data_IF_322059731105
#
_entry.id   IF_322059731105
#
_cell.length_a   1.000
_cell.length_b   1.000
_cell.length_c   1.000
_cell.angle_alpha   90.00
_cell.angle_beta   90.00
_cell.angle_gamma   90.00
#
_symmetry.space_group_name_H-M   'P 1'
#
loop_
_entity.id
_entity.type
_entity.pdbx_description
1 polymer ?
#
# COMPACT_ATOMS: atom_id res chain seq x y z
N UNK A 1 23.47 35.84 54.75
CA UNK A 1 23.23 36.13 53.43
C UNK A 1 21.25 36.39 53.59
N UNK A 2 20.91 37.31 52.90
CA UNK A 2 19.62 37.49 52.92
C UNK A 2 19.02 37.21 50.82
N UNK A 3 18.49 36.71 50.65
CA UNK A 3 17.93 37.04 49.29
C UNK A 3 16.84 37.42 49.13
N UNK A 4 16.23 38.34 47.95
CA UNK A 4 14.84 38.85 47.97
C UNK A 4 13.80 37.56 47.58
N UNK A 5 12.92 37.66 47.61
CA UNK A 5 11.91 36.94 47.71
C UNK A 5 11.30 37.21 45.94
N UNK A 6 11.12 36.77 45.08
CA UNK A 6 10.37 37.19 43.59
C UNK A 6 9.20 36.50 43.95
N UNK A 7 8.72 37.30 42.74
CA UNK A 7 7.21 36.60 42.05
C UNK A 7 7.68 36.26 40.84
N UNK A 8 7.76 35.11 39.96
CA UNK A 8 8.04 34.64 38.49
C UNK A 8 7.40 33.41 38.78
N UNK A 9 7.03 32.95 37.29
CA UNK A 9 6.52 31.86 37.04
C UNK A 9 7.83 30.74 36.78
N UNK A 10 7.71 29.22 37.60
CA UNK A 10 9.28 28.76 37.42
C UNK A 10 8.51 28.05 36.45
N UNK A 11 9.62 28.12 35.80
CA UNK A 11 9.53 26.71 34.45
C UNK A 11 10.48 25.70 34.51
N UNK A 12 10.49 24.80 34.94
CA UNK A 12 11.45 23.83 34.54
C UNK A 12 11.38 23.72 33.19
N UNK A 13 12.71 23.24 32.65
CA UNK A 13 13.20 23.36 31.66
C UNK A 13 14.20 21.70 31.37
N UNK A 14 13.67 21.55 30.41
CA UNK A 14 14.76 20.33 30.01
C UNK A 14 15.45 20.41 28.86
N UNK A 15 16.88 20.59 28.78
CA UNK A 15 17.18 21.38 27.65
C UNK A 15 18.39 19.65 27.38
N UNK A 16 17.95 19.10 26.03
CA UNK A 16 18.70 18.05 25.24
C UNK A 16 19.27 18.27 23.95
N UNK A 17 19.40 17.44 23.06
CA UNK A 17 20.02 17.34 21.90
C UNK A 17 18.97 16.51 20.90
N UNK A 18 18.44 16.96 19.73
CA UNK A 18 17.67 15.97 18.93
C UNK A 18 18.61 15.57 17.02
N UNK A 19 18.84 14.81 16.30
CA UNK A 19 18.90 14.80 15.25
C UNK A 19 18.04 15.24 14.53
N UNK A 20 18.02 16.30 13.71
CA UNK A 20 17.12 16.41 12.63
C UNK A 20 17.23 15.24 11.14
N UNK A 21 16.18 14.71 11.55
CA UNK A 21 15.56 13.33 10.36
C UNK A 21 14.76 13.39 9.54
N UNK A 22 14.65 13.30 8.44
CA UNK A 22 13.44 13.13 7.68
C UNK A 22 12.43 12.10 8.34
N UNK A 23 11.16 12.55 7.89
CA UNK A 23 9.62 12.01 8.30
C UNK A 23 10.30 10.45 7.77
N UNK A 24 10.08 10.31 6.69
CA UNK A 24 10.17 9.06 5.93
C UNK A 24 11.75 8.41 4.91
N UNK A 25 12.39 7.42 5.33
CA UNK A 25 13.27 6.99 5.01
C UNK A 25 12.48 5.95 4.43
N UNK A 26 13.46 5.18 2.93
CA UNK A 26 12.77 4.23 2.26
C UNK A 26 14.57 4.05 1.65
N UNK A 27 14.74 2.46 1.68
CA UNK A 27 16.05 1.81 1.46
C UNK A 27 15.49 0.69 0.33
N UNK A 28 16.90 1.20 -1.33
CA UNK A 28 16.53 0.71 -2.45
C UNK A 28 17.43 -1.00 -1.86
N UNK A 29 16.99 -2.00 -2.46
CA UNK A 29 17.34 -2.94 -2.35
C UNK A 29 17.62 -3.47 -3.73
N UNK A 30 18.61 -4.66 -3.81
CA UNK A 30 18.72 -5.62 -4.80
C UNK A 30 16.94 -6.59 -4.97
N UNK A 31 16.56 -6.50 -6.31
CA UNK A 31 15.00 -6.81 -6.88
C UNK A 31 15.60 -8.12 -6.60
N UNK A 32 14.60 -9.30 -6.34
CA UNK A 32 14.57 -10.41 -6.10
C UNK A 32 14.41 -11.16 -7.64
N UNK A 33 13.98 -10.37 -8.49
CA UNK A 33 14.31 -11.08 -10.19
C UNK A 33 15.95 -11.32 -10.35
N UNK A 34 16.91 -10.66 -9.64
CA UNK A 34 18.08 -10.99 -10.23
C UNK A 34 18.64 -12.19 -9.53
N UNK A 35 19.25 -12.77 -10.79
CA UNK A 35 19.76 -14.29 -10.24
C UNK A 35 21.17 -13.91 -10.06
N UNK A 36 21.65 -14.30 -8.89
CA UNK A 36 24.03 -14.22 -8.92
C UNK A 36 24.03 -13.44 -8.25
N UNK A 37 24.97 -13.20 -8.46
CA UNK A 37 25.50 -11.64 -8.35
C UNK A 37 25.26 -10.38 -8.60
N UNK A 38 24.31 -9.71 -7.87
CA UNK A 38 23.88 -8.11 -8.39
C UNK A 38 25.06 -7.57 -8.35
N UNK A 39 25.03 -6.84 -10.10
CA UNK A 39 25.44 -5.76 -10.34
C UNK A 39 24.85 -4.52 -10.89
N UNK A 40 25.13 -3.66 -9.84
CA UNK A 40 24.70 -2.07 -10.77
C UNK A 40 24.93 -1.40 -12.07
N UNK A 41 24.44 -1.56 -13.13
CA UNK A 41 24.18 -1.93 -14.60
C UNK A 41 24.29 -0.21 -14.79
N UNK A 42 23.25 0.67 -13.91
CA UNK A 42 22.78 2.21 -14.35
C UNK A 42 22.57 3.00 -13.09
N UNK A 43 22.74 3.78 -12.76
CA UNK A 43 22.29 4.90 -11.85
C UNK A 43 21.66 5.78 -12.47
N UNK A 44 20.74 6.09 -12.02
CA UNK A 44 19.60 7.29 -12.69
C UNK A 44 20.19 8.51 -12.17
N UNK A 45 20.53 8.85 -10.67
CA UNK A 45 20.49 9.50 -9.59
C UNK A 45 21.69 9.64 -8.73
N UNK A 46 22.16 10.73 -8.39
CA UNK A 46 23.05 10.77 -7.58
C UNK A 46 22.76 11.56 -6.61
N UNK A 47 23.31 11.93 -4.88
CA UNK A 47 23.16 11.90 -3.77
C UNK A 47 22.67 13.32 -3.43
N UNK A 48 21.47 14.04 -3.34
CA UNK A 48 21.16 15.12 -3.38
C UNK A 48 19.92 15.26 -4.64
N UNK A 49 19.47 14.60 -5.83
CA UNK A 49 18.95 14.87 -6.30
C UNK A 49 17.50 14.58 -5.92
N UNK A 50 16.72 15.25 -6.76
CA UNK A 50 14.60 15.18 -6.40
C UNK A 50 14.55 13.59 -7.08
N UNK A 51 13.76 12.72 -6.45
CA UNK A 51 12.91 11.54 -7.04
C UNK A 51 10.98 12.12 -7.03
N UNK A 52 10.76 11.80 -8.56
CA UNK A 52 9.62 12.13 -8.54
C UNK A 52 8.68 10.39 -9.25
N UNK A 53 7.43 10.63 -9.22
CA UNK A 53 6.52 9.49 -8.99
C UNK A 53 6.66 8.60 -10.08
N UNK A 54 7.04 7.59 -10.56
CA UNK A 54 7.38 6.92 -11.33
C UNK A 54 8.83 6.93 -12.27
N UNK A 55 9.56 7.69 -11.58
CA UNK A 55 10.97 7.63 -12.02
C UNK A 55 11.81 6.35 -11.35
N UNK A 56 12.52 6.14 -12.66
CA UNK A 56 14.09 4.53 -12.22
C UNK A 56 14.69 5.30 -11.69
N UNK A 57 15.07 4.54 -10.17
CA UNK A 57 16.21 5.81 -9.89
C UNK A 57 17.92 4.56 -9.98
N UNK A 58 17.26 3.65 -9.94
CA UNK A 58 18.68 2.53 -10.23
C UNK A 58 18.17 0.93 -10.58
N UNK A 59 19.51 0.50 -11.61
CA UNK A 59 18.95 -0.62 -12.61
C UNK A 59 20.24 -1.78 -12.12
N UNK A 60 19.38 -2.78 -11.38
CA UNK A 60 20.84 -3.81 -10.95
C UNK A 60 20.52 -5.12 -11.92
N UNK A 61 21.56 -5.45 -12.36
CA UNK A 61 21.65 -6.46 -13.72
C UNK A 61 20.61 -6.66 -14.67
N UNK A 62 20.54 -5.25 -15.25
CA UNK A 62 19.54 -5.05 -15.97
C UNK A 62 17.63 -4.81 -15.77
N UNK A 63 17.33 -5.25 -14.43
CA UNK A 63 16.36 -4.86 -13.45
C UNK A 63 16.32 -3.49 -12.92
N UNK A 64 14.98 -3.10 -13.56
CA UNK A 64 14.53 -1.01 -13.11
C UNK A 64 14.30 -1.21 -11.96
N UNK A 65 14.92 -0.21 -10.86
CA UNK A 65 14.07 -0.12 -9.45
C UNK A 65 13.30 1.27 -9.87
N UNK A 66 11.99 1.52 -9.84
CA UNK A 66 11.50 2.79 -9.68
C UNK A 66 10.60 2.86 -8.32
N UNK A 67 10.33 4.51 -8.18
CA UNK A 67 9.96 4.56 -6.98
C UNK A 67 8.22 5.20 -7.49
N UNK A 68 7.27 4.79 -6.67
CA UNK A 68 5.87 5.14 -6.62
C UNK A 68 5.29 5.66 -5.24
N UNK A 69 4.05 6.90 -5.05
CA UNK A 69 3.86 7.03 -4.21
C UNK A 69 2.88 5.83 -3.44
N UNK A 70 2.97 5.71 -2.45
CA UNK A 70 2.07 4.70 -1.10
C UNK A 70 3.03 3.98 0.33
N UNK A 71 1.80 3.76 0.82
CA UNK A 71 2.23 3.89 2.42
C UNK A 71 2.70 2.16 2.77
N UNK A 72 2.69 1.44 2.22
CA UNK A 72 2.52 0.10 1.89
C UNK A 72 3.52 -0.24 1.45
N UNK A 73 4.93 -0.98 2.20
CA UNK A 73 5.99 -1.21 1.93
C UNK A 73 5.86 -2.90 0.46
N UNK A 74 6.65 -2.90 -0.22
CA UNK A 74 6.31 -4.09 -0.93
C UNK A 74 7.09 -5.19 0.09
N UNK A 75 6.61 -6.17 0.07
CA UNK A 75 6.76 -7.35 0.59
C UNK A 75 6.59 -8.61 -0.10
N UNK A 76 6.73 -8.42 -1.32
CA UNK A 76 5.86 -9.65 -2.47
C UNK A 76 5.89 -9.44 -3.58
N UNK A 77 6.09 -10.49 -4.36
CA UNK A 77 6.18 -9.96 -6.34
C UNK A 77 4.80 -9.73 -6.45
N UNK A 78 4.65 -8.69 -7.14
CA UNK A 78 2.57 -9.13 -7.39
C UNK A 78 2.96 -9.36 -9.11
N UNK A 79 1.65 -10.05 -9.36
CA UNK A 79 1.37 -10.84 -10.58
C UNK A 79 -0.59 -10.85 -10.58
N UNK A 80 -0.59 -11.26 -12.06
CA UNK A 80 -2.49 -10.96 -12.06
C UNK A 80 -2.78 -12.00 -11.49
N UNK A 81 -4.12 -11.72 -11.05
CA UNK A 81 -4.97 -12.39 -10.16
C UNK A 81 -4.87 -12.28 -8.47
N UNK A 82 -4.06 -11.66 -8.60
CA UNK A 82 -3.80 -11.67 -6.55
C UNK A 82 -4.11 -9.95 -5.98
N UNK A 83 -4.33 -10.35 -5.14
CA UNK A 83 -5.66 -9.59 -4.44
C UNK A 83 -5.02 -9.03 -2.97
N UNK A 84 -5.21 -7.55 -2.41
CA UNK A 84 -4.59 -7.04 -1.39
C UNK A 84 -4.68 -5.40 -1.24
N UNK A 85 -4.34 -4.73 -0.12
CA UNK A 85 -3.73 -3.51 -0.14
C UNK A 85 -2.37 -3.03 -0.76
N UNK A 86 -1.64 -3.76 -1.32
CA UNK A 86 -0.35 -3.45 -2.30
C UNK A 86 -0.39 -3.56 -3.55
N UNK A 87 -1.73 -4.74 -3.97
CA UNK A 87 -2.21 -4.23 -5.47
C UNK A 87 -3.54 -3.14 -5.66
N UNK A 88 -3.66 -2.79 -4.90
CA UNK A 88 -4.91 -1.23 -4.58
C UNK A 88 -3.57 -0.41 -4.85
N UNK A 89 -2.68 -0.49 -3.99
CA UNK A 89 -1.48 0.56 -4.36
C UNK A 89 -1.34 0.98 -5.59
N UNK A 90 -0.62 -0.13 -6.26
CA UNK A 90 -0.06 -0.46 -7.50
C UNK A 90 -1.40 0.37 -8.17
N UNK A 91 -2.54 0.08 -7.98
CA UNK A 91 -3.54 -0.08 -9.05
C UNK A 91 -3.40 2.08 -9.23
N UNK A 92 -3.42 2.50 -7.89
CA UNK A 92 -3.74 3.89 -7.64
C UNK A 92 -2.82 4.78 -8.34
N UNK A 93 -1.28 4.53 -7.86
CA UNK A 93 -0.19 4.89 -8.55
C UNK A 93 -0.06 4.71 -9.92
N UNK A 94 -0.41 3.75 -11.03
CA UNK A 94 -0.42 3.27 -11.99
C UNK A 94 -1.41 4.46 -12.86
N UNK A 95 -2.32 5.25 -11.99
CA UNK A 95 -3.58 6.19 -12.59
C UNK A 95 -2.89 7.27 -12.42
N UNK A 96 -2.39 7.83 -11.43
CA UNK A 96 -1.73 8.78 -11.00
C UNK A 96 -0.97 8.97 -12.31
N UNK A 97 -0.01 8.08 -12.72
CA UNK A 97 0.66 7.88 -13.71
C UNK A 97 0.04 7.83 -15.13
N UNK A 98 -1.19 8.23 -15.20
CA UNK A 98 -2.23 8.48 -16.46
C UNK A 98 -2.69 6.90 -17.12
N UNK A 99 -2.21 5.93 -16.52
CA UNK A 99 -3.37 4.61 -17.33
C UNK A 99 -4.42 4.55 -16.42
N UNK A 100 -5.74 3.93 -17.02
CA UNK A 100 -6.82 4.09 -16.75
C UNK A 100 -6.90 2.90 -16.33
N UNK A 101 -7.78 2.62 -14.83
CA UNK A 101 -7.85 1.29 -14.55
C UNK A 101 -9.33 0.73 -13.96
N UNK A 102 -9.85 0.00 -14.90
CA UNK A 102 -11.09 -0.35 -14.35
C UNK A 102 -11.53 -1.48 -13.34
N UNK A 103 -10.77 -2.49 -13.45
CA UNK A 103 -10.45 -3.57 -12.84
C UNK A 103 -10.82 -3.21 -10.80
N UNK A 104 -12.07 -4.13 -10.58
CA UNK A 104 -11.69 -4.44 -8.70
C UNK A 104 -10.72 -3.72 -8.25
N UNK A 105 -10.72 -2.98 -7.50
CA UNK A 105 -10.10 -2.25 -6.17
C UNK A 105 -9.49 -3.45 -5.83
N UNK A 106 -8.12 -3.17 -5.44
CA UNK A 106 -7.24 -4.53 -4.88
C UNK A 106 -6.94 -5.97 -5.30
N UNK A 107 -7.32 -5.59 -6.95
CA UNK A 107 -7.46 -6.84 -7.88
C UNK A 107 -6.50 -6.55 -8.98
N UNK A 108 -5.70 -7.56 -8.84
CA UNK A 108 -4.53 -7.62 -10.36
C UNK A 108 -5.67 -7.83 -11.49
N UNK A 109 -6.12 -7.05 -11.99
CA UNK A 109 -7.21 -8.16 -13.33
C UNK A 109 -6.04 -7.70 -14.51
N UNK A 110 -6.75 -7.69 -15.75
CA UNK A 110 -6.39 -7.07 -17.11
C UNK A 110 -6.04 -5.75 -17.46
N UNK A 111 -6.72 -5.09 -16.31
CA UNK A 111 -5.99 -3.26 -16.93
C UNK A 111 -4.94 -2.97 -16.12
N UNK A 112 -4.91 -3.49 -14.83
CA UNK A 112 -3.58 -3.54 -14.25
C UNK A 112 -2.27 -4.32 -14.52
N UNK A 113 -3.29 -5.53 -15.16
CA UNK A 113 -2.33 -6.60 -16.38
C UNK A 113 -1.35 -5.26 -17.21
N UNK A 114 -2.45 -5.14 -17.97
CA UNK A 114 -1.89 -3.53 -19.28
C UNK A 114 -0.83 -2.64 -18.83
N UNK A 115 -1.60 -2.00 -18.17
CA UNK A 115 -0.76 -1.14 -17.21
C UNK A 115 0.43 -1.28 -16.57
N UNK A 116 0.72 -2.05 -16.56
CA UNK A 116 2.28 -3.05 -15.72
C UNK A 116 3.26 -3.27 -16.78
N UNK A 117 2.63 -3.48 -18.00
CA UNK A 117 3.68 -4.44 -18.95
C UNK A 117 3.60 -2.57 -19.88
N UNK A 118 2.38 -1.99 -20.16
CA UNK A 118 2.92 -0.52 -20.49
C UNK A 118 3.72 0.45 -19.78
N UNK A 119 3.74 0.67 -18.65
CA UNK A 119 4.55 1.08 -17.69
C UNK A 119 5.84 0.85 -17.59
N UNK A 120 6.38 -0.71 -18.03
CA UNK A 120 7.72 -1.04 -18.08
C UNK A 120 8.14 -0.69 -19.16
N UNK A 121 7.43 -0.68 -20.52
CA UNK A 121 7.84 -0.59 -21.81
C UNK A 121 8.35 0.67 -21.85
N UNK A 122 7.24 2.04 -21.26
CA UNK A 122 7.54 3.02 -21.30
C UNK A 122 8.69 3.93 -21.09
N UNK A 123 9.08 2.70 -19.94
CA UNK A 123 10.53 3.36 -19.11
C UNK A 123 11.78 2.28 -20.13
N UNK A 124 11.91 1.74 -21.09
CA UNK A 124 12.28 0.21 -22.00
C UNK A 124 12.92 -0.76 -21.10
N UNK A 125 11.61 -1.17 -20.59
CA UNK A 125 11.96 -2.73 -20.35
C UNK A 125 10.94 -3.67 -20.68
N UNK A 126 11.38 -4.78 -20.38
CA UNK A 126 10.33 -5.80 -20.21
C UNK A 126 10.00 -6.62 -18.96
N UNK A 127 8.87 -6.15 -18.48
CA UNK A 127 8.16 -6.80 -17.47
C UNK A 127 8.00 -7.86 -17.24
N UNK A 128 8.19 -8.85 -16.25
CA UNK A 128 8.74 -10.24 -15.82
C UNK A 128 7.26 -11.34 -16.17
N UNK A 129 7.24 -11.94 -16.75
CA UNK A 129 6.50 -13.03 -16.86
C UNK A 129 5.85 -13.61 -15.83
N UNK A 130 4.71 -14.34 -15.84
CA UNK A 130 4.68 -14.64 -14.15
C UNK A 130 5.27 -16.09 -13.88
N UNK A 131 5.56 -16.57 -15.00
CA UNK A 131 6.98 -18.09 -14.69
C UNK A 131 7.62 -18.16 -15.80
N UNK A 132 8.73 -18.84 -16.43
CA UNK A 132 9.60 -18.78 -17.51
C UNK A 132 9.22 -19.90 -18.32
N UNK A 133 8.04 -20.82 -17.95
CA UNK A 133 7.39 -21.67 -18.34
C UNK A 133 5.93 -20.75 -19.36
N UNK A 134 5.32 -19.80 -18.57
CA UNK A 134 4.52 -19.31 -19.14
C UNK A 134 3.95 -19.21 -20.68
N UNK A 135 4.95 -18.80 -21.10
CA UNK A 135 4.61 -18.68 -22.90
C UNK A 135 4.43 -19.84 -23.57
N UNK A 136 4.90 -21.17 -23.16
CA UNK A 136 4.43 -22.50 -23.53
C UNK A 136 3.88 -23.11 -23.01
N UNK A 137 3.21 -22.77 -21.54
CA UNK A 137 1.86 -23.48 -20.89
C UNK A 137 0.64 -22.48 -21.71
N UNK A 138 0.50 -21.27 -21.83
CA UNK A 138 -0.41 -20.76 -23.06
C UNK A 138 -0.74 -21.22 -24.02
N UNK A 139 0.36 -21.34 -24.64
CA UNK A 139 0.44 -22.38 -26.17
C UNK A 139 0.00 -23.35 -25.71
N UNK A 140 -0.01 -24.19 -24.42
CA UNK A 140 0.11 -25.95 -25.16
C UNK A 140 -1.48 -25.85 -24.24
N UNK A 141 -2.27 -24.28 -23.97
CA UNK A 141 -3.27 -24.62 -23.16
C UNK A 141 -3.79 -24.14 -24.31
N UNK A 142 -3.71 -23.02 -25.17
CA UNK A 142 -4.31 -22.48 -26.81
C UNK A 142 -4.94 -24.19 -27.59
N UNK A 143 -3.42 -24.62 -27.77
CA UNK A 143 -3.28 -25.78 -28.42
C UNK A 143 -4.57 -26.95 -27.90
N UNK A 144 -4.60 -27.17 -26.68
CA UNK A 144 -5.41 -27.75 -26.20
C UNK A 144 -7.25 -27.70 -26.27
N UNK A 145 -7.43 -26.24 -26.18
CA UNK A 145 -8.75 -25.70 -26.78
C UNK A 145 -8.93 -26.16 -28.64
N UNK A 146 -7.62 -26.12 -29.02
CA UNK A 146 -8.10 -25.85 -30.89
C UNK A 146 -7.92 -27.56 -30.94
N UNK A 147 -7.07 -28.57 -30.36
CA UNK A 147 -7.55 -29.93 -30.84
C UNK A 147 -9.33 -30.49 -29.77
N UNK A 148 -9.47 -30.09 -28.63
CA UNK A 148 -10.75 -30.22 -28.38
C UNK A 148 -11.90 -29.71 -29.62
N UNK A 149 -11.67 -28.49 -29.68
CA UNK A 149 -12.66 -28.03 -30.92
C UNK A 149 -12.55 -29.16 -32.10
N UNK A 150 -11.27 -29.79 -32.47
CA UNK A 150 -11.41 -30.25 -33.81
C UNK A 150 -11.97 -31.73 -33.41
N UNK A 151 -11.99 -32.28 -32.10
CA UNK A 151 -12.94 -33.72 -31.73
C UNK A 151 -14.43 -33.17 -31.43
N UNK A 152 -14.39 -31.89 -31.26
CA UNK A 152 -16.09 -31.75 -31.27
C UNK A 152 -16.50 -31.58 -32.53
N UNK A 153 -15.67 -30.99 -34.16
CA UNK A 153 -16.08 -31.09 -35.32
C UNK A 153 -15.91 -32.50 -35.58
N UNK A 154 -14.87 -33.03 -35.41
CA UNK A 154 -14.85 -34.67 -35.74
C UNK A 154 -16.42 -35.62 -35.08
N UNK A 155 -16.95 -35.66 -33.79
CA UNK A 155 -17.86 -35.59 -33.24
C UNK A 155 -19.21 -35.31 -34.18
N UNK A 156 -19.04 -34.20 -34.31
CA UNK A 156 -20.05 -33.69 -34.99
C UNK A 156 -21.05 -34.03 -36.25
N UNK A 157 -19.79 -34.44 -37.00
CA UNK A 157 -19.92 -34.71 -38.21
C UNK A 157 -20.13 -36.40 -38.58
N UNK A 158 -19.43 -37.43 -37.50
CA UNK A 158 -19.68 -38.36 -37.23
C UNK A 158 -21.19 -38.47 -36.97
N UNK A 159 -21.70 -38.15 -36.26
CA UNK A 159 -23.50 -37.55 -35.49
C UNK A 159 -23.95 -37.20 -37.15
N UNK A 160 -23.70 -36.56 -37.61
CA UNK A 160 -24.26 -35.78 -38.81
C UNK A 160 -24.49 -37.06 -39.95
N UNK A 161 -23.07 -37.52 -40.32
CA UNK A 161 -23.22 -39.49 -41.01
C UNK A 161 -23.96 -40.32 -40.50
N UNK A 162 -24.05 -40.34 -39.17
CA UNK A 162 -24.86 -41.52 -38.53
C UNK A 162 -26.68 -41.12 -38.79
N UNK A 163 -27.04 -39.73 -38.69
CA UNK A 163 -28.12 -38.96 -38.99
C UNK A 163 -28.67 -39.30 -40.71
N UNK A 164 -27.86 -39.29 -41.40
CA UNK A 164 -28.29 -39.33 -42.97
C UNK A 164 -29.48 -40.17 -43.03
N UNK A 165 -30.22 -40.44 -42.37
CA UNK A 165 -30.99 -41.47 -42.70
C UNK A 165 -32.57 -40.91 -42.43
N UNK A 166 -32.45 -39.74 -41.63
CA UNK A 166 -33.74 -39.13 -41.38
C UNK A 166 -33.87 -37.77 -42.17
N UNK A 167 -35.69 -37.59 -42.33
CA UNK A 167 -36.00 -36.71 -43.02
C UNK A 167 -35.53 -35.55 -42.98
N UNK A 168 -35.02 -34.74 -43.90
CA UNK A 168 -34.47 -33.95 -44.06
C UNK A 168 -34.94 -32.20 -43.41
N UNK A 169 -36.33 -32.37 -43.60
CA UNK A 169 -36.79 -31.35 -43.52
C UNK A 169 -36.95 -30.87 -41.96
N UNK A 170 -37.42 -32.32 -41.02
CA UNK A 170 -37.43 -32.22 -39.48
C UNK A 170 -36.31 -31.90 -38.66
N UNK A 171 -35.18 -32.81 -39.49
CA UNK A 171 -33.53 -32.22 -39.21
C UNK A 171 -32.81 -31.44 -39.16
N UNK A 172 -33.33 -30.10 -40.19
CA UNK A 172 -33.21 -29.08 -40.76
C UNK A 172 -33.66 -28.11 -39.49
N UNK A 173 -35.26 -28.14 -38.82
CA UNK A 173 -35.96 -27.75 -37.94
C UNK A 173 -35.18 -27.65 -36.66
N UNK A 174 -35.01 -28.90 -36.31
CA UNK A 174 -34.45 -29.27 -34.98
C UNK A 174 -32.93 -28.33 -35.16
N UNK A 175 -31.85 -29.01 -36.22
CA UNK A 175 -30.76 -27.61 -36.61
C UNK A 175 -30.77 -26.09 -36.33
N UNK A 176 -31.79 -26.01 -36.69
CA UNK A 176 -32.11 -24.40 -36.30
C UNK A 176 -32.57 -23.81 -34.94
N UNK A 177 -33.49 -24.86 -34.68
CA UNK A 177 -33.68 -24.51 -32.65
C UNK A 177 -32.28 -25.06 -32.01
N UNK A 178 -31.34 -25.70 -32.31
CA UNK A 178 -30.17 -26.31 -31.59
C UNK A 178 -29.18 -24.44 -31.87
N UNK A 179 -29.38 -24.52 -33.07
CA UNK A 179 -28.47 -23.09 -33.48
C UNK A 179 -29.12 -21.83 -32.50
N UNK A 180 -30.31 -21.36 -32.21
CA UNK A 180 -30.76 -20.66 -31.82
C UNK A 180 -30.81 -20.94 -30.20
N UNK A 181 -30.75 -21.98 -29.51
CA UNK A 181 -30.35 -22.33 -28.54
C UNK A 181 -29.20 -21.51 -27.74
N UNK A 182 -28.05 -22.16 -29.08
CA UNK A 182 -26.70 -21.98 -29.18
C UNK A 182 -26.36 -20.12 -29.13
N UNK A 183 -27.21 -19.89 -30.00
CA UNK A 183 -26.69 -18.18 -29.61
C UNK A 183 -27.03 -17.82 -28.66
N UNK A 184 -29.06 -18.26 -28.07
CA UNK A 184 -29.23 -17.74 -26.67
C UNK A 184 -28.24 -17.88 -25.56
N UNK A 185 -27.56 -18.75 -25.52
CA UNK A 185 -26.40 -18.92 -24.20
C UNK A 185 -25.07 -18.11 -25.04
N UNK A 186 -25.13 -18.03 -26.02
CA UNK A 186 -23.42 -17.18 -26.21
C UNK A 186 -24.34 -15.69 -25.51
N UNK A 187 -25.36 -14.91 -25.98
CA UNK A 187 -25.98 -13.77 -25.90
C UNK A 187 -26.09 -13.61 -24.18
N UNK A 188 -26.60 -14.72 -23.29
CA UNK A 188 -26.51 -15.17 -21.84
C UNK A 188 -25.27 -14.71 -21.49
N UNK A 189 -24.01 -15.20 -22.00
CA UNK A 189 -22.75 -15.00 -21.60
C UNK A 189 -22.38 -13.93 -21.88
N UNK A 190 -22.42 -13.29 -22.62
CA UNK A 190 -21.92 -12.05 -23.10
C UNK A 190 -22.93 -10.48 -22.17
N UNK A 191 -24.16 -11.24 -21.52
CA UNK A 191 -25.24 -10.36 -21.17
C UNK A 191 -25.12 -10.60 -19.69
N UNK A 192 -24.70 -11.75 -18.84
CA UNK A 192 -23.71 -11.75 -18.06
C UNK A 192 -22.82 -11.14 -17.44
N UNK A 193 -21.62 -11.03 -18.65
CA UNK A 193 -20.87 -10.09 -18.32
C UNK A 193 -20.80 -8.82 -18.35
N UNK A 194 -21.65 -8.20 -18.91
CA UNK A 194 -22.05 -6.94 -19.16
C UNK A 194 -22.77 -6.50 -17.91
N UNK A 195 -23.83 -7.25 -17.33
CA UNK A 195 -24.36 -6.93 -16.67
C UNK A 195 -23.61 -6.80 -15.12
N UNK A 196 -22.72 -7.63 -14.60
CA UNK A 196 -21.80 -7.74 -13.74
C UNK A 196 -20.70 -6.58 -13.73
N UNK A 197 -20.46 -5.86 -15.49
CA UNK A 197 -19.32 -5.46 -15.33
C UNK A 197 -20.24 -3.82 -14.88
N UNK A 198 -21.86 -3.73 -15.43
CA UNK A 198 -22.05 -2.56 -14.71
C UNK A 198 -22.10 -2.43 -13.58
N UNK A 199 -22.78 -3.39 -12.71
CA UNK A 199 -22.70 -3.51 -11.32
C UNK A 199 -21.74 -2.99 -10.34
N UNK A 200 -20.65 -3.55 -11.35
CA UNK A 200 -19.09 -3.29 -10.29
C UNK A 200 -19.06 -1.92 -10.90
N UNK A 201 -19.30 -1.49 -11.86
CA UNK A 201 -19.09 0.29 -12.31
C UNK A 201 -19.75 1.20 -11.35
N UNK A 202 -21.35 0.74 -10.63
CA UNK A 202 -21.96 1.33 -9.96
C UNK A 202 -21.20 0.98 -8.34
N UNK A 203 -20.72 0.12 -8.14
CA UNK A 203 -20.29 0.30 -6.73
C UNK A 203 -19.13 0.80 -6.88
N UNK A 204 -18.15 0.77 -7.76
CA UNK A 204 -17.17 1.77 -7.42
C UNK A 204 -17.40 3.33 -7.47
N UNK A 205 -18.44 3.50 -8.47
CA UNK A 205 -19.41 4.63 -8.22
C UNK A 205 -19.62 5.55 -6.58
N UNK A 206 -20.41 4.05 -5.97
CA UNK A 206 -20.88 4.30 -4.61
C UNK A 206 -19.92 4.35 -3.51
N UNK A 207 -18.40 4.03 -3.90
CA UNK A 207 -17.60 3.78 -3.21
C UNK A 207 -16.65 4.87 -3.27
N UNK A 208 -16.40 5.73 -4.36
CA UNK A 208 -16.21 6.69 -4.71
C UNK A 208 -16.75 8.22 -3.57
N UNK A 209 -18.05 7.95 -3.93
CA UNK A 209 -19.37 9.15 -3.13
C UNK A 209 -19.22 8.80 -1.95
N UNK A 210 -19.14 7.78 -1.39
CA UNK A 210 -18.71 7.51 0.11
C UNK A 210 -17.50 8.13 0.33
N UNK A 211 -16.09 7.97 -0.17
CA UNK A 211 -14.84 8.29 -0.12
C UNK A 211 -15.25 10.01 -0.49
N UNK A 212 -16.26 10.49 -0.86
CA UNK A 212 -16.08 12.28 -1.22
C UNK A 212 -16.95 12.72 -0.08
N UNK A 213 -18.23 12.21 0.66
CA UNK A 213 -18.41 12.38 1.86
C UNK A 213 -18.10 12.06 3.02
N UNK A 214 -17.38 11.50 3.06
CA UNK A 214 -15.93 11.36 4.05
C UNK A 214 -14.99 12.46 4.43
N UNK A 215 -14.68 13.01 3.18
CA UNK A 215 -13.95 13.75 3.01
C UNK A 215 -14.46 15.28 2.92
N UNK A 216 -15.84 15.41 3.26
CA UNK A 216 -16.65 16.81 3.55
C UNK A 216 -16.96 17.01 4.63
N UNK A 217 -15.95 17.98 5.42
CA UNK A 217 -16.11 18.59 6.39
C UNK A 217 -17.43 19.09 6.78
N UNK A 218 -18.24 18.77 6.32
CA UNK A 218 -20.03 19.75 6.39
C UNK A 218 -20.91 18.43 6.53
N UNK A 219 -20.42 17.42 6.27
CA UNK A 219 -21.48 16.03 6.14
C UNK A 219 -21.79 15.62 7.51
N UNK A 220 -23.03 15.14 7.92
CA UNK A 220 -23.61 14.71 8.54
C UNK A 220 -23.21 13.36 9.19
N UNK A 221 -23.70 13.12 10.24
CA UNK A 221 -23.19 11.33 10.28
C UNK A 221 -24.45 10.64 9.59
N UNK A 222 -25.27 11.47 9.28
CA UNK A 222 -26.88 10.96 8.24
C UNK A 222 -26.35 10.55 7.29
N UNK A 223 -25.29 11.26 6.60
CA UNK A 223 -25.08 11.61 4.89
C UNK A 223 -24.19 10.20 5.05
N UNK A 224 -23.30 10.20 6.03
CA UNK A 224 -22.33 9.12 5.48
C UNK A 224 -22.99 7.75 5.76
N UNK A 225 -23.87 7.52 6.61
CA UNK A 225 -24.75 6.60 6.89
C UNK A 225 -25.69 6.24 5.48
N UNK A 226 -26.60 7.09 5.03
CA UNK A 226 -26.60 6.89 3.81
C UNK A 226 -25.77 6.52 2.40
N UNK A 227 -24.43 7.31 2.55
CA UNK A 227 -23.79 6.51 1.74
C UNK A 227 -23.48 5.12 2.05
N UNK A 228 -23.12 4.50 2.98
CA UNK A 228 -22.88 3.29 3.42
C UNK A 228 -23.65 2.33 2.98
N UNK A 229 -24.90 2.83 3.21
CA UNK A 229 -26.59 2.15 2.98
C UNK A 229 -26.23 1.81 1.48
N UNK A 230 -26.07 2.50 0.73
CA UNK A 230 -26.24 2.81 -0.86
C UNK A 230 -25.07 1.66 -1.00
N UNK A 231 -23.59 1.89 -0.69
CA UNK A 231 -22.40 1.04 -0.72
C UNK A 231 -23.19 -0.48 -0.55
N UNK A 232 -23.45 -0.73 0.29
CA UNK A 232 -23.98 -1.96 1.21
C UNK A 232 -24.91 -2.64 -0.16
N UNK A 233 -25.75 -1.74 -0.41
CA UNK A 233 -26.47 -2.12 -1.65
C UNK A 233 -26.24 -2.46 -3.04
N UNK A 234 -25.24 -1.36 -3.48
CA UNK A 234 -24.57 -2.26 -4.76
C UNK A 234 -23.21 -3.27 -4.24
N UNK A 235 -22.76 -3.67 -2.99
CA UNK A 235 -22.44 -5.20 -3.08
C UNK A 235 -23.22 -5.83 -3.01
N UNK A 236 -24.31 -5.75 -2.64
CA UNK A 236 -25.24 -6.70 -2.58
C UNK A 236 -26.04 -7.10 -3.98
N UNK A 237 -25.95 -5.47 -4.90
CA UNK A 237 -26.15 -5.99 -6.43
C UNK A 237 -25.08 -6.66 -7.33
N UNK A 238 -23.87 -6.63 -7.46
CA UNK A 238 -23.00 -7.23 -7.77
C UNK A 238 -23.31 -8.43 -7.83
N UNK A 239 -23.52 -8.92 -6.28
CA UNK A 239 -23.41 -10.57 -5.78
C UNK A 239 -24.80 -10.86 -6.40
N UNK A 240 -26.08 -9.95 -7.39
CA UNK A 240 -27.19 -10.51 -7.70
C UNK A 240 -26.90 -10.66 -9.08
N UNK A 241 -26.36 -9.38 -9.42
CA UNK A 241 -26.17 -9.60 -11.17
C UNK A 241 -25.16 -10.80 -11.38
N UNK A 242 -23.68 -11.37 -10.23
CA UNK A 242 -22.87 -12.49 -10.70
C UNK A 242 -23.93 -13.98 -10.92
N UNK A 243 -24.99 -13.66 -9.60
CA UNK A 243 -25.58 -14.99 -9.39
C UNK A 243 -26.80 -15.16 -10.60
N UNK A 244 -27.19 -14.21 -10.85
CA UNK A 244 -28.50 -13.77 -11.76
C UNK A 244 -27.69 -14.59 -13.03
N UNK A 245 -26.37 -13.66 -13.78
CA UNK A 245 -26.05 -13.69 -14.91
C UNK A 245 -25.48 -15.24 -15.09
N UNK A 246 -24.96 -15.71 -14.01
CA UNK A 246 -24.44 -17.60 -13.94
C UNK A 246 -25.89 -18.28 -14.01
N UNK A 247 -26.98 -17.95 -13.19
CA UNK A 247 -28.17 -18.92 -13.57
C UNK A 247 -28.48 -18.61 -14.79
N UNK A 248 -28.33 -17.49 -15.59
CA UNK A 248 -28.79 -17.28 -17.13
C UNK A 248 -28.33 -18.31 -17.82
N UNK A 249 -26.86 -18.09 -17.59
CA UNK A 249 -26.19 -18.64 -18.58
C UNK A 249 -26.34 -20.64 -17.76
N UNK A 250 -26.78 -20.54 -17.19
CA UNK A 250 -26.73 -22.07 -16.80
C UNK A 250 -28.16 -22.61 -17.31
N UNK A 251 -29.05 -21.69 -17.48
CA UNK A 251 -30.71 -21.91 -17.90
C UNK A 251 -30.34 -22.22 -19.53
N UNK A 252 -29.62 -21.20 -20.17
CA UNK A 252 -29.12 -21.02 -21.51
C UNK A 252 -28.39 -22.43 -21.75
N UNK A 253 -28.12 -22.70 -20.89
CA UNK A 253 -26.67 -24.15 -21.48
C UNK A 253 -27.81 -25.34 -21.25
N UNK A 254 -28.96 -25.44 -20.69
CA UNK A 254 -29.82 -26.42 -20.39
C UNK A 254 -30.87 -26.68 -21.72
N UNK A 255 -31.17 -24.95 -22.20
CA UNK A 255 -31.97 -24.96 -23.54
C UNK A 255 -30.99 -25.30 -24.45
N UNK A 256 -30.13 -25.72 -24.84
CA UNK A 256 -28.74 -25.94 -26.01
C UNK A 256 -28.99 -27.82 -25.50
N UNK A 257 -28.70 -28.15 -24.20
CA UNK A 257 -28.89 -29.39 -23.97
C UNK A 257 -30.38 -29.95 -24.52
N UNK A 258 -31.34 -29.57 -24.20
CA UNK A 258 -32.87 -30.08 -24.30
C UNK A 258 -32.38 -29.93 -25.87
N UNK A 259 -32.43 -29.06 -26.50
CA UNK A 259 -32.74 -29.11 -27.85
C UNK A 259 -31.45 -29.99 -28.54
N UNK A 260 -30.36 -30.38 -27.99
CA UNK A 260 -29.42 -31.48 -28.58
C UNK A 260 -30.28 -32.97 -28.48
N UNK A 261 -30.88 -32.83 -27.23
CA UNK A 261 -31.59 -33.90 -26.90
C UNK A 261 -32.79 -34.50 -27.81
N UNK A 262 -33.59 -33.30 -28.18
CA UNK A 262 -34.71 -33.20 -29.13
C UNK A 262 -34.13 -33.69 -30.47
N UNK A 263 -33.41 -33.22 -31.01
CA UNK A 263 -32.61 -33.30 -32.11
C UNK A 263 -32.14 -35.25 -32.48
N UNK A 264 -31.25 -35.60 -31.02
CA UNK A 264 -31.38 -37.11 -30.76
C UNK A 264 -32.16 -37.81 -30.87
N UNK A 265 -33.62 -37.94 -29.81
CA UNK A 265 -34.82 -38.23 -30.38
C UNK A 265 -35.27 -38.90 -31.63
N UNK A 266 -35.53 -37.39 -32.01
CA UNK A 266 -36.27 -37.28 -34.16
C UNK A 266 -35.36 -38.14 -34.75
N UNK A 267 -33.67 -38.51 -34.79
CA UNK A 267 -32.94 -39.27 -35.44
C UNK A 267 -32.75 -40.21 -35.46
N UNK A 268 -33.15 -41.13 -34.93
CA UNK A 268 -32.67 -42.91 -34.20
C UNK A 268 -32.52 -43.28 -33.07
N UNK A 269 -32.25 -44.00 -32.80
CA UNK A 269 -31.98 -44.75 -31.29
C UNK A 269 -30.40 -45.21 -31.92
N UNK A 270 -30.06 -45.74 -33.00
CA UNK A 270 -29.05 -45.52 -33.14
C UNK A 270 -27.54 -44.85 -33.49
N UNK A 271 -27.98 -43.55 -32.95
CA UNK A 271 -27.44 -42.54 -33.30
C UNK A 271 -26.89 -42.22 -32.30
N UNK A 272 -26.80 -42.82 -30.48
CA UNK A 272 -26.96 -41.93 -29.20
C UNK A 272 -25.52 -42.71 -29.18
N UNK A 273 -24.71 -43.45 -29.76
CA UNK A 273 -23.20 -43.46 -28.83
C UNK A 273 -22.65 -41.81 -29.76
N UNK A 274 -23.22 -41.40 -30.72
CA UNK A 274 -22.25 -40.39 -31.39
C UNK A 274 -22.43 -39.16 -30.89
N UNK A 275 -24.20 -39.64 -30.38
CA UNK A 275 -24.13 -38.10 -29.62
C UNK A 275 -23.80 -38.26 -28.05
N UNK A 276 -23.19 -39.18 -27.49
CA UNK A 276 -22.69 -39.19 -25.89
C UNK A 276 -21.35 -38.79 -26.65
N UNK A 277 -20.46 -39.70 -27.73
CA UNK A 277 -18.77 -38.66 -27.90
C UNK A 277 -19.20 -37.25 -28.46
N UNK A 278 -20.12 -36.83 -29.05
CA UNK A 278 -20.32 -34.69 -29.13
C UNK A 278 -20.39 -34.59 -27.81
N UNK A 279 -21.40 -34.62 -26.84
CA UNK A 279 -21.71 -34.19 -25.43
C UNK A 279 -20.05 -34.39 -24.96
N UNK A 280 -19.14 -35.53 -24.73
CA UNK A 280 -17.83 -35.68 -24.08
C UNK A 280 -17.00 -35.11 -24.72
N UNK A 281 -17.10 -34.44 -25.97
CA UNK A 281 -16.22 -33.78 -26.63
C UNK A 281 -16.63 -32.24 -26.14
N UNK A 282 -18.01 -31.75 -26.19
CA UNK A 282 -18.33 -30.23 -26.37
C UNK A 282 -17.74 -29.92 -24.84
N UNK A 283 -17.88 -31.22 -23.64
CA UNK A 283 -16.93 -31.09 -21.96
C UNK A 283 -15.83 -30.77 -21.93
N UNK A 284 -14.98 -31.31 -22.95
CA UNK A 284 -13.68 -31.57 -23.00
C UNK A 284 -13.01 -30.40 -23.43
N UNK A 285 -13.75 -29.93 -24.24
CA UNK A 285 -13.46 -28.54 -25.19
C UNK A 285 -13.57 -27.38 -23.75
N UNK A 286 -15.22 -27.28 -23.51
CA UNK A 286 -15.55 -26.02 -22.58
C UNK A 286 -14.40 -26.63 -21.05
N UNK A 287 -14.00 -27.36 -20.75
CA UNK A 287 -12.83 -27.56 -19.74
C UNK A 287 -11.61 -27.25 -20.18
N UNK A 288 -11.59 -27.13 -21.35
CA UNK A 288 -10.00 -26.81 -22.19
C UNK A 288 -9.75 -25.25 -22.31
N UNK A 289 -10.94 -24.95 -22.56
CA UNK A 289 -11.68 -23.33 -22.68
C UNK A 289 -11.22 -22.65 -21.05
N UNK A 290 -12.54 -23.41 -20.24
CA UNK A 290 -12.00 -22.63 -18.82
C UNK A 290 -10.04 -22.91 -18.22
N UNK A 291 -9.58 -23.24 -18.68
CA UNK A 291 -8.19 -24.11 -18.17
C UNK A 291 -7.44 -22.54 -18.79
N UNK A 292 -7.89 -22.62 -19.98
CA UNK A 292 -6.83 -21.23 -20.78
C UNK A 292 -7.12 -20.04 -20.49
N UNK A 293 -8.64 -19.92 -19.87
CA UNK A 293 -9.11 -18.47 -19.52
C UNK A 293 -8.45 -18.51 -18.14
N UNK A 294 -8.48 -19.10 -17.45
CA UNK A 294 -7.90 -19.05 -16.11
C UNK A 294 -6.47 -19.32 -15.80
N UNK A 295 -5.72 -19.95 -16.62
CA UNK A 295 -4.32 -19.94 -17.26
C UNK A 295 -3.75 -18.05 -17.58
N UNK A 296 -5.13 -17.26 -18.44
CA UNK A 296 -4.71 -16.05 -19.17
C UNK A 296 -4.71 -15.02 -17.98
N UNK A 297 -5.78 -15.23 -16.70
CA UNK A 297 -5.95 -14.09 -16.28
C UNK A 297 -5.20 -14.34 -14.54
N UNK A 298 -4.20 -15.48 -14.65
CA UNK A 298 -3.33 -15.63 -13.79
C UNK A 298 -2.17 -14.98 -14.48
N UNK A 299 -1.69 -15.21 -15.47
CA UNK A 299 -0.25 -15.08 -16.22
C UNK A 299 -0.02 -13.89 -16.84
N UNK A 300 0.91 -13.44 -16.87
CA UNK A 300 1.65 -11.86 -17.59
C UNK A 300 2.05 -10.91 -16.91
N UNK A 301 2.80 -9.95 -17.38
CA UNK A 301 3.27 -9.02 -16.75
C UNK A 301 3.45 -8.87 -15.01
N UNK A 302 4.41 -9.07 -14.46
CA UNK A 302 4.83 -9.45 -12.82
C UNK A 302 5.53 -8.32 -12.93
N UNK A 303 5.50 -7.43 -11.53
CA UNK A 303 6.43 -6.54 -10.92
C UNK A 303 7.04 -7.58 -9.75
N UNK A 304 8.50 -7.55 -9.99
CA UNK A 304 8.96 -8.22 -9.21
C UNK A 304 9.18 -7.56 -7.84
N UNK A 305 8.93 -8.15 -6.47
CA UNK A 305 9.46 -7.89 -5.46
C UNK A 305 11.23 -6.85 -4.94
N UNK A 306 11.49 -5.65 -5.03
CA UNK A 306 12.46 -4.78 -5.26
C UNK A 306 12.22 -4.10 -6.45
N UNK A 307 11.37 -4.23 -6.90
CA UNK A 307 11.38 -3.62 -8.63
C UNK A 307 11.12 -2.22 -8.29
N UNK A 308 9.68 -2.09 -7.06
CA UNK A 308 9.07 -0.89 -7.10
C UNK A 308 9.26 -0.41 -5.42
N UNK A 309 9.57 0.57 -5.26
CA UNK A 309 9.58 1.05 -4.26
C UNK A 309 8.59 2.11 -3.82
N UNK A 310 7.76 1.87 -2.48
CA UNK A 310 6.75 3.04 -2.15
C UNK A 310 7.22 4.05 -1.26
N UNK A 311 6.69 5.11 -1.40
CA UNK A 311 6.93 6.15 -0.14
C UNK A 311 5.70 6.75 -0.06
N UNK A 312 5.17 7.49 1.37
CA UNK A 312 4.30 7.97 1.60
C UNK A 312 4.06 9.14 0.79
N UNK A 313 5.58 9.60 0.27
CA UNK A 313 5.22 11.10 -0.03
C UNK A 313 6.47 11.49 -1.23
N UNK A 314 6.07 11.83 -2.16
CA UNK A 314 7.04 12.53 -3.50
C UNK A 314 7.07 13.53 -3.78
N UNK A 315 8.02 14.65 -4.20
CA UNK A 315 9.22 13.78 -4.52
C UNK A 315 9.65 13.92 -2.90
N UNK A 316 10.45 12.88 -3.16
CA UNK A 316 12.02 12.51 -2.34
C UNK A 316 13.29 12.92 -2.61
N UNK A 317 14.34 12.75 -1.80
CA UNK A 317 15.51 13.31 -1.90
C UNK A 317 16.76 12.37 -2.09
N UNK A 318 17.62 11.95 -2.59
CA UNK A 318 18.03 10.84 -2.52
C UNK A 318 19.66 11.96 -1.96
N UNK A 319 19.39 10.80 -0.32
CA UNK A 319 20.40 10.91 0.79
C UNK A 319 21.93 10.27 0.31
N UNK A 320 21.64 8.98 0.28
CA UNK A 320 23.03 8.15 -0.36
C UNK A 320 23.09 7.46 -1.45
N UNK A 321 24.14 7.41 -2.52
CA UNK A 321 23.49 6.00 -3.49
C UNK A 321 25.26 5.64 -3.39
N UNK A 322 25.17 4.36 -3.72
CA UNK A 322 26.36 3.77 -4.34
C UNK A 322 27.49 4.85 -5.19
N UNK A 323 28.47 4.65 -4.63
CA UNK A 323 29.37 5.69 -5.43
C UNK A 323 30.01 4.96 -6.87
N UNK A 324 29.83 3.82 -6.46
CA UNK A 324 30.42 3.40 -8.66
C UNK A 324 28.96 2.06 -9.23
N UNK A 325 29.14 1.91 -10.65
CA UNK A 325 28.49 0.88 -11.70
C UNK A 325 29.94 -0.22 -10.96
N UNK A 326 29.14 -1.41 -10.87
CA UNK A 326 30.05 -2.79 -10.71
C UNK A 326 28.84 -3.45 -9.73
N UNK A 327 29.66 -4.62 -9.12
CA UNK A 327 29.25 -5.85 -8.36
C UNK A 327 29.20 -5.04 -6.88
N UNK A 328 27.78 -5.86 -6.76
CA UNK A 328 27.40 -5.10 -5.02
C UNK A 328 27.89 -6.35 -4.27
N UNK A 329 28.94 -6.18 -3.16
CA UNK A 329 29.55 -7.58 -2.31
C UNK A 329 27.78 -7.40 -1.37
N UNK A 330 27.38 -8.75 -1.50
CA UNK A 330 26.01 -9.45 -0.69
C UNK A 330 26.27 -9.31 0.67
N UNK A 331 27.49 -9.53 1.24
CA UNK A 331 27.87 -9.23 2.48
C UNK A 331 28.29 -8.43 3.04
N UNK A 332 28.54 -7.48 2.36
CA UNK A 332 28.48 -5.77 2.64
C UNK A 332 27.80 -4.85 2.03
N UNK A 333 26.64 -5.24 1.73
CA UNK A 333 25.76 -4.29 1.11
C UNK A 333 25.57 -2.60 1.68
N UNK A 334 26.89 -2.19 1.86
CA UNK A 334 27.82 -1.47 2.52
C UNK A 334 28.94 -0.64 2.13
N UNK A 335 29.07 -0.21 0.55
CA UNK A 335 30.03 0.79 0.75
C UNK A 335 30.34 2.26 1.18
N UNK A 336 29.69 1.90 2.78
CA UNK A 336 30.09 3.20 3.43
C UNK A 336 29.46 2.94 4.94
N UNK A 337 30.31 2.64 5.36
CA UNK A 337 29.58 3.02 7.47
C UNK A 337 28.52 3.31 7.58
N UNK A 338 27.17 2.47 7.39
CA UNK A 338 25.77 2.49 8.03
C UNK A 338 24.89 1.36 8.00
N UNK A 339 24.84 1.32 9.32
CA UNK A 339 23.82 0.36 9.51
C UNK A 339 22.49 -0.37 9.01
N UNK A 340 22.47 -0.81 7.35
CA UNK A 340 21.42 -1.13 6.95
C UNK A 340 21.40 -0.67 5.13
N UNK A 341 22.24 -1.59 4.17
CA UNK A 341 22.85 -1.69 3.17
C UNK A 341 21.85 -1.44 2.18
N UNK A 342 21.06 -0.16 1.90
CA UNK A 342 20.70 0.09 0.53
C UNK A 342 21.76 0.10 -0.45
N UNK A 343 21.15 -0.10 -1.86
CA UNK A 343 22.14 0.46 -3.22
C UNK A 343 21.92 2.42 -3.28
N UNK A 344 20.33 3.00 -2.54
CA UNK A 344 19.98 4.21 -2.42
C UNK A 344 19.29 4.45 -1.40
N UNK A 345 19.35 5.59 -0.89
CA UNK A 345 18.75 5.86 0.22
C UNK A 345 17.60 7.02 0.10
N UNK A 346 16.75 6.84 -0.04
CA UNK A 346 15.47 8.19 -0.20
C UNK A 346 14.86 8.24 1.23
N UNK A 347 14.52 9.97 1.19
CA UNK A 347 14.13 10.65 2.51
C UNK A 347 13.21 11.37 1.41
N UNK A 348 11.94 11.54 2.14
CA UNK A 348 10.64 12.02 1.98
C UNK A 348 9.77 12.82 3.12
N UNK A 349 8.92 13.50 2.77
CA UNK A 349 8.41 14.11 3.76
C UNK A 349 8.77 15.83 4.92
N UNK A 350 8.69 16.14 5.59
CA UNK A 350 9.10 16.94 5.89
C UNK A 350 10.35 16.50 7.41
N UNK A 351 10.95 17.52 7.44
CA UNK A 351 12.32 17.01 8.65
C UNK A 351 11.63 17.39 10.23
N UNK A 352 12.00 16.04 11.11
CA UNK A 352 11.52 16.40 12.07
C UNK A 352 12.89 16.27 13.09
N UNK A 353 12.35 16.26 13.83
CA UNK A 353 13.83 15.87 14.82
C UNK A 353 13.60 15.15 15.97
N UNK A 354 14.45 14.23 15.99
CA UNK A 354 14.50 12.34 16.44
C UNK A 354 15.31 12.94 17.80
N UNK A 355 15.02 12.40 18.92
CA UNK A 355 15.66 12.52 20.17
C UNK A 355 15.55 11.40 21.11
N UNK A 356 16.41 10.93 22.08
CA UNK A 356 16.13 10.32 22.85
C UNK A 356 16.18 10.40 24.48
N UNK A 357 15.14 10.51 25.39
CA UNK A 357 14.80 10.63 26.18
C UNK A 357 15.03 9.50 27.59
N UNK A 358 15.68 9.80 28.59
CA UNK A 358 15.66 8.48 29.33
C UNK A 358 14.62 8.69 30.11
N UNK A 359 14.29 7.42 30.92
CA UNK A 359 13.01 7.39 31.97
C UNK A 359 12.63 8.21 32.99
N UNK A 360 13.80 8.85 33.55
CA UNK A 360 12.64 9.90 34.07
C UNK A 360 12.86 10.93 33.49
N UNK A 361 13.14 11.58 32.20
CA UNK A 361 13.46 12.59 31.21
C UNK A 361 11.63 12.49 30.83
N UNK A 362 11.05 10.88 30.55
CA UNK A 362 9.67 10.54 29.92
C UNK A 362 8.75 10.91 30.78
N UNK A 363 8.74 10.68 32.22
CA UNK A 363 7.85 11.25 33.07
C UNK A 363 7.33 12.61 33.33
N UNK A 364 8.52 13.28 32.67
CA UNK A 364 7.93 15.04 32.91
C UNK A 364 7.77 15.47 31.44
N UNK A 365 7.53 14.96 30.13
CA UNK A 365 6.98 15.13 29.05
C UNK A 365 6.46 14.73 28.20
N UNK A 366 5.34 15.26 27.54
CA UNK A 366 3.75 14.63 26.59
C UNK A 366 3.86 15.11 25.48
N UNK A 367 3.15 14.65 24.61
CA UNK A 367 2.91 14.70 23.33
C UNK A 367 2.11 15.94 23.43
N UNK A 368 2.04 17.02 22.14
CA UNK A 368 2.07 18.32 22.15
C UNK A 368 2.53 19.31 22.89
N UNK A 369 3.36 19.13 24.05
CA UNK A 369 4.15 19.81 24.54
C UNK A 369 4.73 20.86 23.90
N UNK A 370 5.17 21.77 23.64
CA UNK A 370 6.00 23.04 22.70
C UNK A 370 7.38 22.82 23.22
N UNK A 371 8.03 23.43 22.11
CA UNK A 371 9.59 22.57 22.20
C UNK A 371 10.20 23.85 21.35
N UNK A 372 11.30 23.89 21.50
CA UNK A 372 12.26 25.20 21.15
C UNK A 372 13.47 24.61 20.54
N UNK A 373 13.54 24.64 19.25
CA UNK A 373 14.85 24.22 18.69
C UNK A 373 15.66 24.85 18.17
N UNK A 374 16.97 24.96 18.60
CA UNK A 374 17.84 26.03 18.50
C UNK A 374 19.26 25.51 17.72
N UNK A 375 19.17 26.19 16.25
CA UNK A 375 20.45 25.35 15.56
C UNK A 375 21.47 27.01 15.98
N UNK A 376 22.33 25.84 16.41
CA UNK A 376 23.42 26.53 17.20
C UNK A 376 24.51 27.21 16.74
N UNK A 377 24.38 27.24 15.45
CA UNK A 377 25.34 27.57 14.23
C UNK A 377 24.87 28.62 13.89
N UNK A 378 24.20 28.96 13.52
CA UNK A 378 22.89 29.94 12.36
C UNK A 378 22.56 30.65 14.06
N UNK A 379 22.14 30.56 15.16
CA UNK A 379 21.82 30.85 16.30
C UNK A 379 20.05 31.15 15.99
N UNK A 380 19.24 30.27 14.95
CA UNK A 380 18.38 30.67 14.85
C UNK A 380 17.02 29.43 15.34
N UNK A 381 16.40 29.93 15.76
CA UNK A 381 15.18 29.38 16.82
C UNK A 381 13.94 28.98 15.93
N UNK A 382 13.55 27.66 15.81
CA UNK A 382 12.27 27.55 15.52
C UNK A 382 11.31 26.85 16.16
N UNK A 383 10.07 26.90 16.49
CA UNK A 383 9.27 26.25 16.92
C UNK A 383 9.02 25.58 16.84
N UNK A 384 8.39 24.46 17.80
CA UNK A 384 8.05 22.99 17.61
C UNK A 384 7.12 22.42 18.44
N UNK A 385 6.55 21.30 18.06
CA UNK A 385 5.82 20.48 19.41
C UNK A 385 6.02 18.86 19.39
N UNK A 386 6.20 18.36 20.10
CA UNK A 386 6.59 16.83 20.14
C UNK A 386 5.25 16.00 19.82
N UNK A 387 5.37 15.27 19.18
CA UNK A 387 4.10 14.59 18.51
C UNK A 387 3.76 13.16 18.56
N UNK A 388 5.23 12.47 18.77
CA UNK A 388 5.22 11.07 19.27
C UNK A 388 6.34 10.84 20.52
N UNK A 389 6.10 10.05 21.54
CA UNK A 389 6.84 9.23 22.70
C UNK A 389 6.63 7.91 22.74
N UNK A 390 8.01 6.99 21.93
CA UNK A 390 7.85 5.79 22.12
C UNK A 390 7.86 4.96 23.36
N UNK A 391 6.88 4.29 23.54
CA UNK A 391 6.36 3.34 24.66
C UNK A 391 7.32 2.53 25.12
N UNK A 392 8.20 1.96 24.50
CA UNK A 392 9.22 1.17 25.21
C UNK A 392 10.34 1.33 24.52
N UNK A 393 11.52 1.55 25.59
CA UNK A 393 12.93 2.05 25.25
C UNK A 393 13.82 1.07 24.01
N UNK A 394 14.56 1.61 23.75
CA UNK A 394 15.52 1.04 23.05
C UNK A 394 16.53 1.50 22.77
N UNK A 395 17.86 0.59 22.32
CA UNK A 395 19.16 0.63 22.39
C UNK A 395 19.60 1.77 21.26
N UNK A 396 20.29 2.98 21.21
CA UNK A 396 20.64 3.63 20.21
C UNK A 396 22.03 2.86 19.66
N UNK A 397 22.89 3.43 18.70
CA UNK A 397 23.74 2.39 18.10
C UNK A 397 25.18 3.03 19.05
N UNK A 398 24.44 3.84 19.99
CA UNK A 398 26.09 4.56 21.10
C UNK A 398 25.79 3.41 22.32
N UNK A 399 24.81 2.56 22.46
CA UNK A 399 24.42 1.49 23.53
C UNK A 399 23.88 2.27 24.65
N UNK A 400 23.15 3.62 24.47
CA UNK A 400 22.16 4.33 24.79
C UNK A 400 21.08 3.38 25.13
N UNK A 401 20.38 3.18 26.03
CA UNK A 401 19.10 2.90 26.44
C UNK A 401 18.60 4.01 26.67
N UNK A 402 17.03 4.30 25.86
CA UNK A 402 15.44 5.33 25.60
C UNK A 402 14.75 4.99 25.07
N UNK A 403 14.18 6.07 25.52
CA UNK A 403 12.48 6.61 24.85
C UNK A 403 12.43 7.38 23.49
N UNK A 404 12.72 7.11 22.44
CA UNK A 404 12.99 7.62 21.23
C UNK A 404 11.34 8.42 21.55
N UNK A 405 11.53 10.03 21.00
CA UNK A 405 10.80 10.69 20.86
C UNK A 405 10.70 11.74 19.63
N UNK A 406 9.60 12.07 19.05
CA UNK A 406 9.51 12.72 18.00
C UNK A 406 9.16 14.29 17.70
N UNK A 407 9.74 15.03 17.54
CA UNK A 407 9.55 16.52 17.47
C UNK A 407 9.00 17.12 16.09
N UNK A 408 7.65 17.59 16.13
CA UNK A 408 7.62 18.16 14.52
C UNK A 408 7.79 19.75 14.67
N UNK A 409 8.48 20.77 13.56
CA UNK A 409 8.55 21.57 14.03
C UNK A 409 7.08 22.28 12.88
N UNK A 410 6.87 23.31 13.75
CA UNK A 410 5.61 24.01 13.07
C UNK A 410 5.90 24.68 11.78
N UNK A 411 7.06 24.91 11.48
CA UNK A 411 7.33 25.51 9.83
C UNK A 411 8.57 24.52 9.76
N UNK A 412 8.55 24.63 8.45
CA UNK A 412 9.32 23.47 7.68
C UNK A 412 11.00 23.93 8.21
N UNK A 413 11.86 23.02 8.50
CA UNK A 413 13.04 23.32 8.82
C UNK A 413 14.07 23.21 7.07
N UNK A 414 14.79 23.98 7.13
CA UNK A 414 15.50 24.08 5.73
C UNK A 414 16.26 22.49 5.67
N UNK A 415 16.48 22.20 3.73
CA UNK A 415 16.93 21.20 4.20
C UNK A 415 18.32 21.42 4.39
N UNK A 416 19.39 21.70 4.81
CA UNK A 416 20.76 22.14 5.26
C UNK A 416 20.73 21.46 6.27
N UNK A 417 19.74 21.52 7.10
CA UNK A 417 19.74 20.99 8.46
C UNK A 417 20.03 19.09 8.67
N UNK A 418 19.37 18.68 7.65
CA UNK A 418 19.47 17.55 7.36
C UNK A 418 20.83 16.29 7.91
N UNK A 419 20.30 15.70 8.82
CA UNK A 419 21.81 15.10 9.74
C UNK A 419 22.76 16.15 11.18
N UNK A 420 21.85 16.83 10.86
CA UNK A 420 22.59 18.29 11.89
C UNK A 420 22.27 17.74 13.38
N UNK A 421 22.70 18.03 14.38
CA UNK A 421 22.14 18.08 15.50
C UNK A 421 21.64 19.31 16.51
N UNK A 422 20.46 19.44 16.73
CA UNK A 422 19.29 20.55 17.03
C UNK A 422 19.84 20.73 18.83
N UNK A 423 19.28 22.05 19.50
CA UNK A 423 19.52 21.94 21.21
C UNK A 423 18.06 21.65 21.32
N UNK A 424 17.55 21.08 21.71
CA UNK A 424 16.15 21.39 21.93
C UNK A 424 16.05 21.58 23.56
N UNK A 425 15.29 22.37 23.98
CA UNK A 425 14.72 23.04 24.77
C UNK A 425 13.18 22.84 25.41
N UNK A 426 12.81 22.21 26.14
CA UNK A 426 11.22 21.83 26.28
C UNK A 426 10.75 22.11 27.79
N UNK A 427 9.70 22.97 27.69
CA UNK A 427 9.03 23.48 29.08
C UNK A 427 8.34 22.32 29.84
N UNK A 428 9.13 21.68 30.84
CA UNK A 428 8.48 20.03 31.09
C UNK A 428 7.15 20.51 32.06
N UNK A 429 7.41 21.64 33.31
CA UNK A 429 6.71 21.72 33.85
C UNK A 429 6.96 23.55 34.33
N UNK A 430 5.69 24.24 34.61
CA UNK A 430 5.37 25.58 34.59
C UNK A 430 4.67 25.46 35.80
N UNK A 431 4.91 26.55 36.91
CA UNK A 431 3.56 27.21 37.61
C UNK A 431 2.32 28.31 37.01
N UNK A 432 1.17 27.43 36.70
CA UNK A 432 0.15 27.66 36.92
C UNK A 432 -0.31 29.75 36.71
N UNK A 433 0.77 30.06 38.02
CA UNK A 433 0.64 31.42 37.84
C UNK A 433 2.18 31.96 38.57
N UNK A 434 2.09 33.24 38.61
CA UNK A 434 3.53 33.71 39.77
C UNK A 434 3.64 32.99 41.04
N UNK A 435 4.35 32.46 41.35
CA UNK A 435 4.48 31.77 42.36
C UNK A 435 6.13 32.44 43.33
N UNK A 436 6.02 32.54 44.42
CA UNK A 436 7.10 33.41 46.02
C UNK A 436 8.53 31.86 45.26
N UNK A 437 9.07 32.70 44.75
CA UNK A 437 10.71 31.92 44.41
C UNK A 437 11.35 32.44 45.79
N UNK A 438 12.09 31.54 46.35
CA UNK A 438 13.36 31.49 47.22
C UNK A 438 14.50 30.51 47.25
N UNK A 439 15.54 31.19 47.06
CA UNK A 439 16.62 30.19 46.85
C UNK A 439 16.65 28.67 47.70
N UNK A 440 16.86 27.76 47.29
CA UNK A 440 17.03 26.49 48.06
C UNK A 440 17.30 26.51 49.43
N UNK A 441 18.37 27.04 49.57
CA UNK A 441 19.47 27.33 50.38
C UNK A 441 18.50 28.13 51.86
N UNK A 442 17.38 28.35 51.41
CA UNK A 442 17.03 29.49 52.40
C UNK A 442 15.67 28.46 52.88
N UNK A 443 15.03 27.41 52.39
CA UNK A 443 14.20 26.70 52.91
C UNK A 443 14.81 25.89 53.79
N UNK A 444 13.79 25.74 55.46
CA UNK A 444 14.86 24.44 56.26
C UNK A 444 13.32 23.64 56.31
N UNK A 445 13.29 22.08 56.46
CA UNK A 445 12.58 21.24 56.81
C UNK A 445 12.55 20.50 58.35
N UNK A 446 11.96 20.72 58.86
CA UNK A 446 12.00 20.39 60.54
C UNK A 446 11.18 18.58 60.38
N UNK A 447 11.78 17.76 61.80
CA UNK A 447 11.40 16.36 61.44
C UNK A 447 9.72 16.45 61.67
N UNK A 448 9.15 16.99 62.04
CA UNK A 448 8.10 16.52 61.80
C UNK A 448 7.06 16.99 60.43
N UNK A 449 7.95 17.35 60.06
CA UNK A 449 7.94 17.10 58.34
C UNK A 449 7.17 19.27 57.71
N UNK A 450 7.31 19.42 58.47
CA UNK A 450 7.11 20.92 57.94
C UNK A 450 8.02 21.67 57.87
N UNK A 451 7.65 22.89 56.85
CA UNK A 451 8.66 23.42 55.60
C UNK A 451 8.82 25.09 55.58
N UNK A 452 9.76 25.30 56.35
CA UNK A 452 10.01 26.89 56.79
C UNK A 452 10.63 27.94 55.75
N UNK A 453 10.41 29.07 55.32
CA UNK A 453 11.69 29.90 55.82
C UNK A 453 11.49 30.92 56.33
N UNK A 454 12.78 31.15 56.68
CA UNK A 454 13.05 32.28 57.58
C UNK A 454 13.17 33.90 56.64
N UNK A 455 12.01 34.47 57.15
CA UNK A 455 11.85 36.01 56.10
C UNK A 455 12.42 37.12 57.45
N UNK A 456 13.10 38.12 56.91
CA UNK A 456 13.11 39.30 57.33
C UNK A 456 12.60 40.13 57.28
N UNK A 457 12.09 40.86 58.04
CA UNK A 457 10.96 42.13 57.36
C UNK A 457 11.99 43.37 57.12
N UNK A 458 11.74 43.90 56.56
CA UNK A 458 12.07 45.34 56.06
C UNK A 458 12.60 46.02 57.51
N UNK A 459 13.50 46.15 57.70
CA UNK A 459 14.47 47.35 59.39
C UNK A 459 14.88 46.26 60.47
N UNK A 460 14.39 45.30 60.27
CA UNK A 460 14.34 43.91 61.37
C UNK A 460 15.78 42.94 61.14
N UNK A 461 16.35 43.35 62.17
CA UNK A 461 17.08 42.40 62.34
C UNK A 461 17.06 40.62 62.77
N UNK A 462 16.06 40.14 63.28
CA UNK A 462 15.45 38.73 63.67
C UNK A 462 14.57 38.50 62.49
N UNK A 463 15.25 37.17 62.05
CA UNK A 463 14.33 36.43 60.79
C UNK A 463 13.14 35.69 62.08
N UNK A 464 11.87 35.85 61.09
CA UNK A 464 10.92 35.27 61.53
C UNK A 464 10.47 33.57 60.27
N UNK A 465 10.31 32.41 61.40
CA UNK A 465 10.01 31.81 60.44
C UNK A 465 8.70 31.98 59.80
N UNK A 466 8.47 31.47 58.50
CA UNK A 466 7.06 31.16 58.27
C UNK A 466 7.11 29.98 57.33
N UNK A 467 5.92 29.39 57.80
CA UNK A 467 5.67 27.97 57.19
C UNK A 467 4.79 28.11 55.53
N UNK A 468 5.82 27.43 54.91
CA UNK A 468 5.96 27.44 53.41
C UNK A 468 5.14 25.93 52.98
N UNK A 469 4.37 26.23 51.75
CA UNK A 469 4.53 24.33 51.17
C UNK A 469 4.70 24.66 49.75
N UNK A 470 5.98 23.73 49.81
CA UNK A 470 6.69 23.98 48.27
C UNK A 470 6.03 23.53 47.35
N UNK A 471 6.30 24.28 46.40
CA UNK A 471 5.59 23.08 45.03
C UNK A 471 6.98 22.41 44.01
N UNK A 472 6.66 22.81 42.91
CA UNK A 472 7.59 22.72 41.76
C UNK A 472 9.32 22.63 42.42
#
# INVERSE_FOLDING_TARGET
MTAVVERRVLTQTLITRGDVTPEVSASLRVPVSVVGDPVITNLAVAAGDEVIEGQRVVEVSGRPVFVLVGDVPVYRSLRPGMTGADVAQLQAALSRLGCPITDASAVYGPDTKACVGAFYADAGYEALPSSETEAADLAAAGKAVDDAQAAVDAADAAWRQAAEGVDGSALLALQLALDSARRSYNDAVVAAADNAAQAEAELAAAQTELDRVRADPTATPADVSAAELKLGQQKSAVETARRSGASAVANAADAVRLAEASLVEATNPDTTAEYIALGQALATRDTAAAALETLQATTGPTVAQGELVFMPTLPARVRTTVTSLGSLDPANGSTGGGTGGGIVELSGGALVVSMTLRADEVALIRVGMPVELLDEQTSTTYPATITNIADNATTGPDGTSGYQATITPDTSLPSELTGTNLRVTIAAASSDTETLVVPITAISSAADGTTTVAVLAAGSRDPVPVEVTTGI
#
